data_IF_773841626313
#
_entry.id   IF_773841626313
#
_cell.length_a   1.000
_cell.length_b   1.000
_cell.length_c   1.000
_cell.angle_alpha   90.00
_cell.angle_beta   90.00
_cell.angle_gamma   90.00
#
_symmetry.space_group_name_H-M   'P 1'
#
loop_
_entity.id
_entity.type
_entity.pdbx_description
1 polymer ?
#
# COMPACT_ATOMS: atom_id res chain seq x y z
N UNK A 1 -6.46 -18.03 17.75
CA UNK A 1 -6.55 -17.04 18.63
C UNK A 1 -7.01 -18.00 19.77
N UNK A 2 -5.63 -18.69 20.31
CA UNK A 2 -5.94 -19.82 21.37
C UNK A 2 -5.45 -18.39 22.63
N UNK A 3 -5.93 -17.79 23.35
CA UNK A 3 -4.91 -17.22 24.56
C UNK A 3 -5.50 -16.14 25.21
N UNK A 4 -6.49 -15.64 24.58
CA UNK A 4 -7.34 -14.37 25.44
C UNK A 4 -8.47 -14.97 25.84
N UNK A 5 -9.01 -14.19 26.89
CA UNK A 5 -10.17 -14.21 27.70
C UNK A 5 -11.52 -12.80 26.80
N UNK A 6 -13.01 -13.12 26.32
CA UNK A 6 -13.20 -12.13 25.83
C UNK A 6 -13.26 -11.31 26.70
N UNK A 7 -13.24 -10.08 26.45
CA UNK A 7 -13.00 -8.74 26.83
C UNK A 7 -11.51 -8.64 27.53
N UNK A 8 -10.33 -8.87 26.94
CA UNK A 8 -9.08 -8.88 27.05
C UNK A 8 -8.90 -7.37 26.30
N UNK A 9 -8.15 -6.47 27.05
CA UNK A 9 -7.79 -5.41 26.17
C UNK A 9 -6.45 -5.88 25.56
N UNK A 10 -6.16 -5.20 24.14
CA UNK A 10 -5.03 -5.87 23.67
C UNK A 10 -4.17 -4.60 23.45
N UNK A 11 -2.61 -4.36 23.86
CA UNK A 11 -1.92 -3.17 23.46
C UNK A 11 -1.09 -3.26 22.80
N UNK A 12 -0.10 -2.39 22.57
CA UNK A 12 0.89 -2.30 21.60
C UNK A 12 2.42 -3.17 21.64
N UNK A 13 1.91 -3.78 22.61
CA UNK A 13 3.38 -4.82 23.61
C UNK A 13 3.35 -5.92 22.97
N UNK A 14 2.58 -6.43 21.81
CA UNK A 14 2.36 -7.47 21.12
C UNK A 14 3.59 -7.53 19.91
N UNK A 15 4.12 -6.42 19.55
CA UNK A 15 5.20 -6.31 18.82
C UNK A 15 6.78 -5.98 19.73
N UNK A 16 7.45 -6.11 18.76
CA UNK A 16 8.86 -5.57 19.08
C UNK A 16 9.92 -4.51 18.48
N UNK A 17 10.62 -3.78 19.01
CA UNK A 17 11.20 -3.02 18.12
C UNK A 17 12.17 -3.63 17.45
N UNK A 18 12.34 -3.50 15.66
CA UNK A 18 13.27 -3.93 15.02
C UNK A 18 12.34 -5.90 14.25
N UNK A 19 11.18 -5.97 14.99
CA UNK A 19 10.18 -7.05 14.17
C UNK A 19 9.56 -6.46 12.88
N UNK A 20 9.66 -7.72 12.07
CA UNK A 20 9.34 -7.21 10.68
C UNK A 20 7.89 -7.86 10.76
N UNK A 21 7.03 -6.77 10.48
CA UNK A 21 5.75 -7.28 10.25
C UNK A 21 5.01 -7.10 8.81
N UNK A 22 3.61 -7.23 8.09
CA UNK A 22 2.66 -7.33 7.15
C UNK A 22 1.81 -5.88 7.89
N UNK A 23 1.01 -5.27 6.84
CA UNK A 23 0.36 -4.06 7.27
C UNK A 23 -0.91 -4.47 6.17
N UNK A 24 -1.93 -4.51 6.11
CA UNK A 24 -2.89 -4.62 5.62
C UNK A 24 -3.94 -3.65 5.82
N UNK A 25 -4.39 -2.91 4.65
CA UNK A 25 -5.31 -1.94 4.67
C UNK A 25 -6.30 -1.10 3.39
N UNK A 26 -7.35 -0.70 3.60
CA UNK A 26 -7.67 -0.43 2.68
C UNK A 26 -7.39 0.88 1.99
N UNK A 27 -7.24 0.73 0.82
CA UNK A 27 -5.91 2.05 -0.17
C UNK A 27 -7.10 2.55 -0.39
N UNK A 28 -6.27 4.08 -0.63
CA UNK A 28 -7.38 5.20 -0.62
C UNK A 28 -7.93 5.64 -2.22
N UNK A 29 -9.24 5.56 -2.13
CA UNK A 29 -10.10 5.34 -3.22
C UNK A 29 -9.56 6.54 -4.12
N UNK A 30 -10.05 6.80 -5.68
CA UNK A 30 -9.25 7.38 -6.62
C UNK A 30 -10.75 7.70 -7.62
N UNK A 31 -11.46 6.97 -7.34
CA UNK A 31 -12.80 7.04 -8.10
C UNK A 31 -12.30 6.31 -9.60
N UNK A 32 -13.51 6.53 -10.33
CA UNK A 32 -13.42 6.55 -12.27
C UNK A 32 -11.63 6.83 -12.82
N UNK A 33 -10.83 6.54 -13.28
CA UNK A 33 -9.28 6.58 -13.39
C UNK A 33 -9.52 5.79 -15.40
N UNK A 34 -8.91 6.97 -15.74
CA UNK A 34 -8.61 6.61 -17.35
C UNK A 34 -7.43 5.27 -17.19
N UNK A 35 -6.92 4.89 -18.42
CA UNK A 35 -6.49 3.66 -18.76
C UNK A 35 -4.99 3.84 -18.02
N UNK A 36 -4.75 5.30 -18.79
CA UNK A 36 -2.77 6.00 -18.07
C UNK A 36 -2.63 5.44 -17.16
N UNK A 37 -3.48 5.82 -16.09
CA UNK A 37 -3.30 6.09 -14.72
C UNK A 37 -3.83 5.15 -13.89
N UNK A 38 -4.29 4.24 -14.78
CA UNK A 38 -5.17 3.17 -13.25
C UNK A 38 -3.87 1.47 -13.89
N UNK A 39 -3.16 1.49 -15.31
CA UNK A 39 -2.63 0.68 -16.17
C UNK A 39 -1.42 1.09 -16.38
N UNK A 40 -1.05 2.54 -15.95
CA UNK A 40 0.81 2.81 -16.59
C UNK A 40 0.35 3.11 -18.32
N UNK A 41 -0.10 3.17 -18.68
CA UNK A 41 -0.53 2.85 -20.49
C UNK A 41 0.63 4.57 -20.88
N UNK A 42 0.38 4.43 -22.12
CA UNK A 42 1.17 5.62 -22.95
C UNK A 42 0.35 6.33 -23.08
N UNK A 43 1.12 7.39 -23.32
CA UNK A 43 0.62 8.57 -24.34
C UNK A 43 1.11 8.61 -25.62
N UNK A 44 -0.72 9.09 -26.36
CA UNK A 44 -0.29 9.26 -28.20
C UNK A 44 0.83 10.30 -28.25
N UNK A 45 1.43 10.53 -29.74
CA UNK A 45 2.15 11.49 -29.56
C UNK A 45 0.80 12.94 -29.57
N UNK A 46 1.76 14.61 -28.98
CA UNK A 46 1.21 15.40 -29.18
C UNK A 46 1.25 16.17 -30.68
N UNK A 47 2.39 15.99 -31.02
CA UNK A 47 2.35 16.84 -32.29
C UNK A 47 2.15 15.85 -33.57
N UNK A 48 1.94 16.25 -34.83
CA UNK A 48 1.95 15.67 -36.10
C UNK A 48 0.83 15.43 -36.41
N UNK A 49 -0.58 16.54 -36.18
CA UNK A 49 -1.78 16.19 -36.17
C UNK A 49 -3.04 14.77 -35.40
N UNK A 50 -2.08 13.98 -33.96
CA UNK A 50 -2.33 13.07 -33.68
C UNK A 50 -3.58 13.84 -32.62
N UNK A 51 -4.93 13.48 -32.83
CA UNK A 51 -6.30 14.02 -31.59
C UNK A 51 -6.27 13.29 -30.35
N UNK A 52 -5.50 12.06 -30.92
CA UNK A 52 -5.41 10.41 -29.44
C UNK A 52 -4.32 10.40 -28.80
N UNK A 53 -4.34 11.67 -27.70
CA UNK A 53 -3.46 11.87 -26.67
C UNK A 53 -3.93 10.32 -25.60
N UNK A 54 -4.78 10.45 -25.47
CA UNK A 54 -4.80 9.87 -23.60
C UNK A 54 -6.01 8.10 -23.75
N UNK A 55 -5.61 8.03 -25.27
CA UNK A 55 -7.08 6.79 -25.11
C UNK A 55 -5.98 5.40 -25.59
N UNK A 56 -7.28 4.56 -25.12
CA UNK A 56 -6.60 3.27 -25.10
C UNK A 56 -6.19 2.43 -26.40
N UNK A 57 -6.10 3.23 -26.98
CA UNK A 57 -5.00 2.14 -28.28
C UNK A 57 -6.05 0.96 -28.50
N UNK A 58 -5.37 0.31 -29.23
CA UNK A 58 -5.94 -0.91 -30.56
C UNK A 58 -6.29 -1.92 -28.89
N UNK A 59 -7.56 -2.23 -28.98
CA UNK A 59 -8.44 -3.34 -28.20
C UNK A 59 -8.44 -4.72 -28.67
N UNK A 60 -8.63 -4.93 -29.59
CA UNK A 60 -8.65 -6.66 -31.09
C UNK A 60 -7.75 -6.57 -31.70
N UNK A 61 -7.28 -7.72 -32.06
CA UNK A 61 -6.06 -7.73 -32.88
C UNK A 61 -6.78 -9.18 -34.16
N UNK A 62 -7.05 -8.84 -35.53
CA UNK A 62 -7.15 -9.43 -36.29
C UNK A 62 -6.27 -10.85 -36.76
N UNK A 63 -6.72 -12.08 -35.80
CA UNK A 63 -6.26 -13.47 -35.68
C UNK A 63 -6.62 -14.06 -35.28
N UNK A 64 -5.81 -15.28 -34.38
CA UNK A 64 -6.77 -16.66 -34.23
C UNK A 64 -7.64 -16.12 -32.95
N UNK A 65 -7.51 -14.87 -32.49
CA UNK A 65 -8.96 -14.12 -31.36
C UNK A 65 -9.72 -13.21 -32.15
N UNK A 66 -10.06 -13.81 -33.54
CA UNK A 66 -10.98 -12.22 -34.16
C UNK A 66 -12.36 -11.94 -32.97
N UNK A 67 -12.16 -10.58 -33.14
CA UNK A 67 -13.29 -10.62 -33.02
C UNK A 67 -13.84 -10.30 -31.12
N UNK A 68 -12.77 -10.75 -30.89
CA UNK A 68 -12.97 -10.31 -28.96
C UNK A 68 -12.10 -9.73 -28.62
N UNK A 69 -12.46 -9.07 -27.43
CA UNK A 69 -11.19 -8.71 -26.37
C UNK A 69 -10.96 -9.25 -25.13
N UNK A 70 -9.97 -9.34 -24.92
CA UNK A 70 -9.35 -10.45 -23.99
C UNK A 70 -9.81 -9.76 -22.69
N UNK A 71 -9.90 -11.30 -21.54
CA UNK A 71 -10.58 -11.08 -20.68
C UNK A 71 -9.38 -10.85 -19.77
N UNK A 72 -9.75 -9.39 -18.77
CA UNK A 72 -8.62 -8.66 -18.38
C UNK A 72 -7.40 -7.77 -18.81
N UNK A 73 -7.81 -7.64 -19.98
CA UNK A 73 -7.55 -6.27 -21.27
C UNK A 73 -7.76 -4.81 -19.84
N UNK A 74 -7.01 -4.25 -19.93
CA UNK A 74 -6.69 -2.82 -19.06
C UNK A 74 -7.50 -1.82 -19.56
N UNK A 75 -8.01 -1.16 -19.13
CA UNK A 75 -9.53 -0.38 -19.41
C UNK A 75 -9.89 0.97 -18.34
N UNK A 76 -10.39 1.76 -18.53
CA UNK A 76 -10.34 3.02 -17.75
C UNK A 76 -11.84 2.02 -16.59
N UNK A 77 -11.62 2.70 -15.14
CA UNK A 77 -12.40 1.46 -13.90
C UNK A 77 -12.31 2.83 -13.04
N UNK A 78 -13.11 1.72 -11.82
CA UNK A 78 -12.78 2.36 -10.88
C UNK A 78 -11.40 2.12 -10.00
N UNK A 79 -10.31 2.76 -9.76
CA UNK A 79 -9.13 2.87 -9.02
C UNK A 79 -9.03 3.22 -7.64
N UNK A 80 -8.41 2.02 -6.96
CA UNK A 80 -8.32 2.44 -5.45
C UNK A 80 -9.09 1.62 -4.79
N UNK A 81 -9.65 1.86 -3.73
CA UNK A 81 -10.32 1.05 -2.27
C UNK A 81 -10.49 0.31 -2.09
N UNK A 82 -9.10 -0.46 -2.71
CA UNK A 82 -8.50 -2.26 -2.64
C UNK A 82 -7.95 -2.50 -1.68
N UNK A 83 -8.45 -3.76 -0.89
CA UNK A 83 -7.69 -4.41 0.27
C UNK A 83 -6.42 -4.45 -0.12
N UNK A 84 -4.92 -3.88 0.11
CA UNK A 84 -3.81 -3.76 0.06
C UNK A 84 -3.00 -4.27 1.17
N UNK A 85 -1.78 -5.13 0.95
CA UNK A 85 -1.09 -5.72 2.05
C UNK A 85 0.83 -4.70 1.30
N UNK A 86 0.77 -3.79 2.28
CA UNK A 86 2.31 -3.64 1.76
C UNK A 86 3.21 -4.67 3.10
N UNK A 87 3.98 -5.75 2.53
CA UNK A 87 4.72 -6.58 3.42
C UNK A 87 6.04 -6.40 3.98
N UNK A 88 6.51 -6.75 4.73
CA UNK A 88 8.20 -6.39 5.48
C UNK A 88 8.21 -4.96 5.69
N UNK A 89 7.80 -4.40 6.42
CA UNK A 89 7.55 -4.01 7.17
C UNK A 89 7.99 -3.67 8.22
N UNK A 90 9.38 -2.31 9.07
CA UNK A 90 10.05 -2.45 10.13
C UNK A 90 9.27 -1.36 11.08
N UNK A 91 9.31 -2.58 12.20
CA UNK A 91 9.04 -1.51 13.54
C UNK A 91 9.91 -1.20 14.15
N UNK A 92 9.65 0.46 14.59
CA UNK A 92 10.93 1.34 14.92
C UNK A 92 11.05 1.95 16.14
N UNK A 93 9.59 1.89 16.71
CA UNK A 93 9.15 2.03 18.31
C UNK A 93 8.08 1.67 18.46
N UNK A 94 7.82 1.45 20.07
CA UNK A 94 6.90 1.41 20.87
C UNK A 94 6.60 1.79 21.76
N UNK A 95 5.01 2.62 21.90
CA UNK A 95 5.25 3.37 22.67
C UNK A 95 3.73 2.50 23.02
N UNK A 96 4.44 2.45 24.88
CA UNK A 96 2.89 1.50 25.47
C UNK A 96 1.86 2.16 25.78
N UNK A 97 2.73 3.38 26.77
CA UNK A 97 1.64 4.27 27.74
C UNK A 97 1.09 5.02 26.82
N UNK A 98 1.17 5.69 25.48
CA UNK A 98 0.49 6.24 24.25
C UNK A 98 -0.14 5.09 23.30
N UNK A 99 -0.15 4.19 23.34
CA UNK A 99 -0.46 3.39 22.29
C UNK A 99 -0.41 3.37 21.04
N UNK A 100 1.21 3.72 20.30
CA UNK A 100 1.30 3.92 19.27
C UNK A 100 2.34 3.30 19.00
N UNK A 101 2.47 2.61 17.68
CA UNK A 101 3.55 2.40 16.81
C UNK A 101 4.43 3.14 15.55
N UNK A 102 5.53 3.08 15.37
CA UNK A 102 6.19 3.77 14.05
C UNK A 102 6.80 2.65 13.33
N UNK A 103 6.14 2.99 12.38
CA UNK A 103 6.40 1.92 11.49
C UNK A 103 7.26 2.33 10.17
N UNK A 104 8.05 2.20 9.67
CA UNK A 104 9.26 1.96 8.79
C UNK A 104 8.55 1.72 6.93
N UNK A 105 7.96 3.14 6.51
CA UNK A 105 7.66 2.62 4.98
C UNK A 105 5.68 3.11 5.19
N UNK A 106 5.48 3.00 4.37
CA UNK A 106 3.93 3.08 3.73
C UNK A 106 3.03 2.42 4.52
N UNK A 107 1.76 3.04 4.85
CA UNK A 107 0.52 2.27 5.20
C UNK A 107 -0.38 2.46 4.36
N UNK A 108 -1.16 1.32 4.01
CA UNK A 108 -2.11 1.88 2.82
C UNK A 108 -3.25 2.27 3.53
N UNK A 109 -3.58 3.32 2.98
CA UNK A 109 -4.90 4.16 3.13
C UNK A 109 -5.00 5.29 3.20
N UNK A 110 -5.81 6.58 3.66
CA UNK A 110 -6.19 6.93 4.24
C UNK A 110 -5.31 7.65 5.93
N UNK A 111 -4.97 8.54 6.00
CA UNK A 111 -5.10 9.00 7.79
C UNK A 111 -6.27 8.88 8.78
N UNK A 112 -6.03 8.10 9.62
CA UNK A 112 -7.26 7.67 10.82
C UNK A 112 -8.25 6.60 9.78
N UNK A 113 -7.53 5.57 8.87
CA UNK A 113 -7.90 4.48 8.83
C UNK A 113 -7.58 2.87 9.33
N UNK A 114 -8.63 2.33 9.26
CA UNK A 114 -8.75 0.86 9.82
C UNK A 114 -7.45 0.24 9.05
N UNK A 115 -6.23 -0.07 10.10
CA UNK A 115 -5.41 -1.30 9.46
C UNK A 115 -5.54 -2.73 10.26
N UNK A 116 -4.73 -3.62 9.91
CA UNK A 116 -4.54 -4.82 10.39
C UNK A 116 -3.35 -5.18 10.27
N UNK A 117 -2.73 -5.04 11.31
CA UNK A 117 -0.96 -5.55 11.40
C UNK A 117 -1.49 -7.04 11.97
N UNK A 118 -0.03 -7.97 11.29
CA UNK A 118 0.00 -9.36 11.61
C UNK A 118 1.62 -9.40 11.35
N UNK A 119 2.12 -10.52 12.01
CA UNK A 119 3.41 -11.08 11.83
C UNK A 119 3.74 -11.40 10.19
N UNK A 120 4.95 -10.91 10.08
CA UNK A 120 5.23 -10.84 8.23
C UNK A 120 4.94 -12.86 7.98
N UNK A 121 4.06 -12.59 6.55
CA UNK A 121 4.04 -13.97 6.15
C UNK A 121 5.03 -14.63 5.88
N UNK A 122 6.35 -13.54 4.79
CA UNK A 122 7.34 -14.02 4.42
C UNK A 122 8.69 -13.67 5.87
N UNK A 123 9.03 -14.50 5.85
CA UNK A 123 10.25 -14.73 7.03
C UNK A 123 11.46 -14.08 6.63
N UNK A 124 11.54 -12.47 7.37
CA UNK A 124 13.30 -12.19 7.10
C UNK A 124 13.87 -11.81 8.40
N UNK A 125 15.01 -12.06 8.15
CA UNK A 125 15.72 -11.53 10.10
C UNK A 125 15.28 -10.61 10.26
N UNK A 126 15.35 -9.97 11.65
CA UNK A 126 14.84 -9.22 12.28
C UNK A 126 16.12 -8.00 12.11
N UNK A 127 15.78 -6.33 11.88
CA UNK A 127 17.18 -5.86 11.72
C UNK A 127 16.75 -5.26 13.32
N UNK A 128 18.41 -5.39 14.05
CA UNK A 128 18.52 -4.09 14.98
C UNK A 128 17.82 -2.79 15.31
N UNK A 129 17.19 -2.54 16.00
CA UNK A 129 16.40 -0.90 16.45
C UNK A 129 17.30 0.04 16.22
N UNK A 130 16.53 0.85 15.22
CA UNK A 130 17.17 1.96 14.73
C UNK A 130 17.11 3.23 15.73
N UNK A 131 18.49 3.61 16.37
CA UNK A 131 18.23 4.99 17.11
C UNK A 131 17.43 5.90 16.18
N UNK A 132 16.95 6.79 17.11
CA UNK A 132 16.42 7.58 16.35
C UNK A 132 16.98 8.71 16.88
N UNK A 133 17.33 10.06 16.16
CA UNK A 133 18.01 11.43 16.28
C UNK A 133 16.71 12.16 16.72
N UNK A 134 16.72 12.13 18.19
CA UNK A 134 16.16 13.62 18.85
C UNK A 134 16.43 14.88 18.81
N UNK A 135 16.32 15.15 17.87
CA UNK A 135 16.72 16.66 17.20
C UNK A 135 15.53 17.43 18.35
N UNK A 136 15.28 17.21 19.08
CA UNK A 136 14.61 18.13 20.52
C UNK A 136 15.79 18.36 21.54
N UNK A 137 16.83 17.70 21.76
CA UNK A 137 18.05 18.19 22.92
C UNK A 137 18.82 19.07 22.32
N UNK A 138 18.77 19.35 21.04
CA UNK A 138 19.67 20.61 20.24
C UNK A 138 19.22 22.11 20.22
N UNK A 139 18.12 22.03 20.92
CA UNK A 139 17.83 23.62 20.92
C UNK A 139 17.88 24.07 22.51
N UNK A 140 18.64 23.08 23.69
CA UNK A 140 18.64 24.15 24.84
C UNK A 140 20.02 24.43 24.36
N UNK A 141 20.51 25.78 23.65
CA UNK A 141 21.43 26.71 23.94
C UNK A 141 21.23 28.16 23.12
#
# INVERSE_FOLDING_TARGET
MSGYAVGSEVKADLFTAGEIIDVTGVSKGKGFMGAIARHNQTIGPKSHGSGFHRGVGSLATIGRNNGIINKGTGMAGHEGFLTTTNQNLEVVKIDVEKNYMLIKGNVPGPRKGLVVVKSAAKKRAAKSAVELVDYAAAKEE
#
